data_IF_150974775841
#
_entry.id   IF_150974775841
#
_cell.length_a   1.000
_cell.length_b   1.000
_cell.length_c   1.000
_cell.angle_alpha   90.00
_cell.angle_beta   90.00
_cell.angle_gamma   90.00
#
_symmetry.space_group_name_H-M   'P 1'
#
loop_
_entity.id
_entity.type
_entity.pdbx_description
1 polymer ?
#
# COMPACT_ATOMS: atom_id res chain seq x y z
N UNK A 1 -11.45 -63.73 -35.66
CA UNK A 1 -11.47 -63.36 -33.70
C UNK A 1 -10.59 -62.17 -33.73
N UNK A 2 -11.16 -61.12 -34.08
CA UNK A 2 -10.69 -59.60 -33.81
C UNK A 2 -10.57 -58.88 -33.05
N UNK A 3 -9.89 -59.04 -31.50
CA UNK A 3 -9.47 -58.09 -30.10
C UNK A 3 -9.38 -56.68 -30.85
N UNK A 4 -10.35 -55.86 -30.77
CA UNK A 4 -10.21 -54.54 -30.74
C UNK A 4 -9.80 -54.19 -29.26
N UNK A 5 -8.48 -53.58 -29.46
CA UNK A 5 -8.23 -52.91 -28.52
C UNK A 5 -8.41 -51.85 -27.99
N UNK A 6 -9.28 -51.30 -27.37
CA UNK A 6 -9.72 -49.82 -26.87
C UNK A 6 -8.55 -49.11 -25.69
N UNK A 7 -7.38 -47.93 -26.65
CA UNK A 7 -6.62 -47.40 -26.09
C UNK A 7 -7.77 -46.22 -25.20
N UNK A 8 -8.21 -46.52 -23.90
CA UNK A 8 -8.69 -44.91 -23.23
C UNK A 8 -7.35 -44.12 -22.83
N UNK A 9 -7.63 -43.18 -23.82
CA UNK A 9 -6.59 -41.93 -23.38
C UNK A 9 -7.11 -41.26 -22.12
N UNK A 10 -6.84 -41.02 -21.01
CA UNK A 10 -7.12 -40.68 -20.12
C UNK A 10 -6.46 -38.93 -20.27
N UNK A 11 -7.31 -37.86 -20.37
CA UNK A 11 -6.70 -36.77 -20.22
C UNK A 11 -6.86 -36.37 -19.10
N UNK A 12 -5.23 -35.98 -18.40
CA UNK A 12 -4.99 -35.65 -17.44
C UNK A 12 -5.56 -34.53 -17.56
N UNK A 13 -6.75 -33.84 -17.10
CA UNK A 13 -7.30 -32.68 -16.33
C UNK A 13 -6.30 -31.85 -15.21
N UNK A 14 -5.33 -31.53 -15.72
CA UNK A 14 -4.32 -30.40 -14.68
C UNK A 14 -5.03 -29.16 -14.27
N UNK A 15 -5.57 -28.53 -13.37
CA UNK A 15 -5.97 -27.71 -13.07
C UNK A 15 -5.14 -26.47 -13.16
N UNK A 16 -5.46 -25.33 -13.97
CA UNK A 16 -4.08 -24.12 -14.20
C UNK A 16 -4.71 -23.75 -13.44
N UNK A 17 -4.46 -23.22 -11.99
CA UNK A 17 -4.37 -22.21 -11.18
C UNK A 17 -4.18 -20.73 -12.00
N UNK A 18 -5.21 -20.08 -12.46
CA UNK A 18 -5.13 -18.37 -12.90
C UNK A 18 -5.39 -17.85 -12.01
N UNK A 19 -3.67 -17.14 -11.18
CA UNK A 19 -3.95 -16.01 -10.42
C UNK A 19 -4.22 -14.85 -11.16
N UNK A 20 -5.10 -14.50 -10.85
CA UNK A 20 -5.68 -13.18 -11.20
C UNK A 20 -4.45 -11.95 -10.83
N UNK A 21 -4.48 -10.93 -11.71
CA UNK A 21 -4.19 -9.67 -12.16
C UNK A 21 -4.48 -9.08 -11.29
N UNK A 22 -3.66 -8.83 -9.71
CA UNK A 22 -4.46 -7.46 -8.90
C UNK A 22 -3.87 -6.14 -9.07
N UNK A 23 -2.88 -5.98 -9.78
CA UNK A 23 -2.06 -4.46 -9.77
C UNK A 23 -1.28 -4.88 -11.30
N UNK A 24 0.13 -3.72 -11.09
CA UNK A 24 1.22 -4.00 -11.64
C UNK A 24 2.16 -2.92 -11.25
N UNK A 25 3.63 -2.95 -11.42
CA UNK A 25 4.35 -2.00 -11.21
C UNK A 25 4.27 -0.97 -12.63
N UNK A 26 3.60 0.42 -11.85
CA UNK A 26 3.60 1.73 -12.66
C UNK A 26 4.73 2.10 -12.32
N UNK A 27 5.57 2.07 -11.72
CA UNK A 27 6.89 2.95 -11.72
C UNK A 27 8.11 2.11 -11.20
N UNK A 28 9.40 2.32 -11.89
CA UNK A 28 10.47 1.26 -10.62
C UNK A 28 11.74 2.20 -11.15
N UNK A 29 12.52 2.88 -9.94
CA UNK A 29 13.78 2.93 -10.20
C UNK A 29 15.02 2.56 -9.16
N UNK A 30 15.88 2.41 -9.69
CA UNK A 30 17.03 1.50 -9.21
C UNK A 30 16.62 0.31 -8.93
N UNK A 31 17.15 -0.42 -8.39
CA UNK A 31 17.26 -1.85 -8.09
C UNK A 31 15.65 -2.20 -7.16
N UNK A 32 15.16 -3.63 -7.77
CA UNK A 32 14.05 -3.99 -7.09
C UNK A 32 13.65 -5.65 -7.13
N UNK A 33 13.10 -6.25 -6.71
CA UNK A 33 12.05 -7.69 -7.19
C UNK A 33 11.07 -8.07 -6.86
N UNK A 34 10.05 -8.72 -7.47
CA UNK A 34 8.48 -8.75 -6.87
C UNK A 34 9.14 -10.72 -6.38
N UNK A 35 9.16 -11.12 -5.03
CA UNK A 35 9.02 -12.08 -4.67
C UNK A 35 8.00 -12.95 -5.02
N UNK A 36 7.80 -14.26 -5.52
CA UNK A 36 6.43 -14.60 -5.77
C UNK A 36 7.43 -16.83 -5.41
N UNK A 37 6.21 -16.53 -3.87
CA UNK A 37 6.64 -17.76 -3.68
C UNK A 37 8.32 -18.07 -3.78
N UNK A 38 8.80 -18.97 -4.23
CA UNK A 38 10.34 -18.87 -4.10
C UNK A 38 11.26 -18.37 -5.01
N UNK A 39 10.32 -17.94 -6.38
CA UNK A 39 11.11 -17.41 -7.59
C UNK A 39 11.13 -16.08 -7.79
N UNK A 40 11.81 -15.21 -7.96
CA UNK A 40 12.50 -13.84 -8.23
C UNK A 40 11.92 -13.56 -9.63
N UNK A 41 10.63 -12.64 -9.62
CA UNK A 41 10.05 -11.86 -10.89
C UNK A 41 10.73 -10.73 -10.89
N UNK A 42 11.08 -10.13 -12.47
CA UNK A 42 11.42 -9.03 -12.92
C UNK A 42 10.43 -8.14 -12.50
N UNK A 43 10.95 -6.86 -12.09
CA UNK A 43 9.99 -5.67 -11.41
C UNK A 43 10.00 -4.48 -12.59
N UNK A 44 9.92 -4.79 -13.36
CA UNK A 44 10.11 -3.80 -14.16
C UNK A 44 8.57 -2.91 -14.29
N UNK A 45 8.74 -2.02 -14.79
CA UNK A 45 7.45 -1.38 -15.30
C UNK A 45 6.14 -2.26 -16.21
N UNK A 46 5.14 -2.29 -15.92
CA UNK A 46 4.09 -3.32 -16.55
C UNK A 46 4.37 -4.83 -15.74
N UNK A 47 4.76 -4.86 -15.01
CA UNK A 47 5.75 -6.40 -14.24
C UNK A 47 3.89 -6.66 -13.60
N UNK A 48 3.31 -7.58 -13.83
CA UNK A 48 1.85 -7.84 -13.02
C UNK A 48 2.23 -8.14 -11.80
N UNK A 49 0.80 -8.29 -10.70
CA UNK A 49 1.25 -8.13 -8.99
C UNK A 49 0.11 -9.10 -8.87
N UNK A 50 0.57 -10.18 -8.57
CA UNK A 50 -0.62 -11.33 -7.71
C UNK A 50 -0.70 -11.51 -6.43
N UNK A 51 -1.80 -11.82 -5.74
CA UNK A 51 -1.51 -12.35 -3.77
C UNK A 51 -0.86 -12.73 -3.82
N UNK A 52 0.12 -12.50 -2.53
CA UNK A 52 0.88 -13.36 -2.17
C UNK A 52 2.10 -13.01 -2.81
N UNK A 53 2.41 -11.80 -3.52
CA UNK A 53 3.69 -11.04 -3.64
C UNK A 53 4.45 -10.34 -2.51
N UNK A 54 5.69 -10.47 -2.39
CA UNK A 54 6.47 -9.40 -1.94
C UNK A 54 6.92 -8.46 -2.98
N UNK A 55 6.93 -7.54 -3.42
CA UNK A 55 7.47 -6.05 -3.14
C UNK A 55 8.66 -5.46 -2.45
N UNK A 56 10.07 -5.89 -3.24
CA UNK A 56 11.42 -5.56 -2.26
C UNK A 56 12.31 -4.84 -2.87
N UNK A 57 12.49 -4.12 -2.42
CA UNK A 57 13.66 -2.80 -2.98
C UNK A 57 15.05 -2.70 -2.26
N UNK A 58 16.02 -2.48 -3.02
CA UNK A 58 17.48 -2.63 -2.48
C UNK A 58 17.82 -1.29 -2.82
N UNK A 59 18.41 -0.57 -3.83
CA UNK A 59 18.57 0.80 -4.00
C UNK A 59 17.72 1.25 -4.61
N UNK A 60 16.31 0.90 -4.53
CA UNK A 60 15.72 1.48 -5.85
C UNK A 60 14.11 2.45 -4.62
N UNK A 61 13.35 2.67 -5.92
CA UNK A 61 11.77 3.22 -5.31
C UNK A 61 11.05 2.17 -6.23
N UNK A 62 9.68 1.73 -5.88
CA UNK A 62 8.86 0.97 -6.54
C UNK A 62 6.99 1.83 -6.00
N UNK A 63 6.70 1.74 -7.29
CA UNK A 63 5.40 2.08 -7.02
C UNK A 63 4.96 0.66 -7.64
N UNK A 64 3.21 0.52 -7.01
CA UNK A 64 2.13 -0.56 -7.56
C UNK A 64 1.27 0.16 -7.33
N UNK A 65 0.13 0.17 -8.62
CA UNK A 65 -0.70 0.42 -9.09
C UNK A 65 -1.66 -1.11 -9.15
N UNK A 66 -2.89 -1.40 -8.13
CA UNK A 66 -3.93 -2.15 -7.97
C UNK A 66 -5.13 -1.60 -8.90
N UNK A 67 -5.82 -2.29 -9.07
CA UNK A 67 -6.83 -2.84 -9.89
C UNK A 67 -8.12 -1.52 -9.59
N UNK A 68 -8.23 -1.28 -7.83
CA UNK A 68 -8.86 -0.74 -7.17
C UNK A 68 -8.90 1.06 -7.47
N UNK A 69 -7.85 0.98 -7.89
CA UNK A 69 -7.00 2.13 -7.58
C UNK A 69 -6.15 2.51 -6.84
N UNK A 70 -6.26 1.17 -5.41
CA UNK A 70 -4.70 1.66 -4.10
C UNK A 70 -3.61 1.58 -5.01
N UNK A 71 -2.98 2.86 -4.46
CA UNK A 71 -1.24 3.15 -4.87
C UNK A 71 -0.46 2.89 -4.02
N UNK A 72 0.16 1.94 -3.60
CA UNK A 72 1.43 1.89 -2.87
C UNK A 72 2.98 2.31 -3.08
N UNK A 73 3.66 3.18 -2.64
CA UNK A 73 4.90 3.37 -3.21
C UNK A 73 5.97 3.19 -2.10
N UNK A 74 6.84 1.96 -2.45
CA UNK A 74 7.88 1.85 -1.93
C UNK A 74 9.71 2.32 -1.87
N UNK A 75 9.87 2.59 -1.02
CA UNK A 75 11.52 3.50 -0.99
C UNK A 75 12.50 2.28 -0.82
N UNK A 76 13.51 2.46 -1.22
CA UNK A 76 14.79 1.95 -0.76
C UNK A 76 14.96 0.88 0.14
N UNK A 77 15.54 -0.23 0.44
CA UNK A 77 15.33 -0.76 1.51
C UNK A 77 14.21 -1.43 2.42
N UNK A 78 13.10 -1.34 1.09
CA UNK A 78 11.69 -1.82 2.08
C UNK A 78 11.18 -2.96 1.50
N UNK A 79 10.46 -4.21 2.10
CA UNK A 79 9.60 -5.03 1.86
C UNK A 79 8.42 -4.72 1.84
N UNK A 80 7.42 -4.84 0.99
CA UNK A 80 6.05 -4.76 1.64
C UNK A 80 5.75 -6.21 1.07
N UNK A 81 4.57 -6.80 1.40
CA UNK A 81 3.67 -8.40 1.17
C UNK A 81 2.50 -7.74 0.82
N UNK A 82 1.65 -8.84 -0.10
CA UNK A 82 0.91 -8.32 -1.02
C UNK A 82 -0.14 -9.59 0.18
N UNK A 83 -0.66 -9.81 1.38
CA UNK A 83 -0.80 -11.15 2.06
C UNK A 83 -2.76 -10.89 1.27
N UNK A 84 -3.68 -10.34 1.22
CA UNK A 84 -4.64 -10.67 0.78
C UNK A 84 -5.09 -9.47 -0.49
N UNK A 85 -5.79 -9.84 -1.89
CA UNK A 85 -6.49 -8.54 -2.03
C UNK A 85 -7.69 -9.26 -3.10
N UNK A 86 -8.92 -8.76 -2.39
CA UNK A 86 -10.01 -8.98 -2.82
C UNK A 86 -10.79 -7.73 -3.54
N UNK A 87 -11.25 -7.94 -4.95
CA UNK A 87 -12.01 -6.39 -5.40
C UNK A 87 -13.28 -6.91 -6.56
N UNK A 88 -14.05 -7.28 -6.07
CA UNK A 88 -15.74 -7.08 -7.21
C UNK A 88 -16.68 -6.18 -6.65
N UNK A 89 -16.64 -5.54 -7.50
CA UNK A 89 -17.90 -4.38 -7.30
C UNK A 89 -18.79 -4.61 -7.72
N UNK A 90 -18.97 -5.41 -8.33
CA UNK A 90 -20.55 -6.08 -9.08
C UNK A 90 -20.93 -6.83 -8.03
N UNK A 91 -20.19 -7.60 -7.04
CA UNK A 91 -21.05 -8.44 -5.39
C UNK A 91 -20.98 -7.57 -4.33
N UNK A 92 -20.69 -6.35 -4.44
CA UNK A 92 -20.33 -5.79 -3.35
C UNK A 92 -19.30 -6.45 -2.50
N UNK A 93 -17.89 -6.57 -3.02
CA UNK A 93 -16.96 -7.34 -1.95
C UNK A 93 -15.77 -6.65 -2.40
N UNK A 94 -15.18 -6.10 -1.13
CA UNK A 94 -14.09 -5.42 -1.73
C UNK A 94 -12.94 -5.93 -0.18
N UNK A 95 -11.39 -6.71 0.04
CA UNK A 95 -10.79 -6.87 1.07
C UNK A 95 -9.13 -6.33 0.30
N UNK A 96 -8.41 -5.69 1.42
CA UNK A 96 -7.19 -5.81 1.03
C UNK A 96 -6.01 -5.75 2.40
N UNK A 97 -5.65 -6.66 2.23
CA UNK A 97 -4.32 -6.88 3.81
C UNK A 97 -2.96 -6.93 3.08
N UNK A 98 -1.87 -5.91 3.66
CA UNK A 98 -0.77 -5.66 3.08
C UNK A 98 0.35 -5.85 4.70
N UNK A 99 0.91 -6.42 4.44
CA UNK A 99 2.10 -6.32 5.24
C UNK A 99 3.77 -5.24 5.29
N UNK A 100 3.91 -4.47 5.44
CA UNK A 100 4.78 -3.44 5.69
C UNK A 100 6.02 -4.29 6.78
N UNK A 101 6.79 -4.95 5.95
CA UNK A 101 8.02 -5.68 7.28
C UNK A 101 9.26 -4.67 7.51
N UNK A 102 9.66 -3.67 6.48
CA UNK A 102 10.44 -3.13 6.74
C UNK A 102 10.66 -1.93 5.75
N UNK A 103 11.18 -0.91 5.80
CA UNK A 103 11.15 0.42 5.09
C UNK A 103 10.23 1.48 5.12
N UNK A 104 10.08 1.73 4.12
CA UNK A 104 8.74 3.01 3.81
C UNK A 104 8.33 2.85 3.12
N UNK A 105 6.87 3.02 3.60
CA UNK A 105 5.72 2.79 2.24
C UNK A 105 4.92 3.59 2.49
N UNK A 106 3.87 4.33 1.59
CA UNK A 106 2.98 5.36 1.57
C UNK A 106 2.25 4.70 0.52
N UNK A 107 0.87 4.86 1.20
CA UNK A 107 -0.46 4.01 1.06
C UNK A 107 -1.24 5.20 0.81
N UNK A 108 -1.84 5.34 -0.65
CA UNK A 108 -3.00 5.95 -0.97
C UNK A 108 -4.27 5.13 -0.99
N UNK A 109 -5.07 5.73 -1.06
CA UNK A 109 -6.43 4.90 -0.67
C UNK A 109 -7.14 4.54 -2.26
N UNK A 110 -7.68 3.57 -2.61
CA UNK A 110 -8.21 3.20 -4.07
C UNK A 110 -9.79 2.95 -3.48
N UNK A 111 -10.61 2.44 -4.00
CA UNK A 111 -12.26 2.33 -4.37
C UNK A 111 -12.32 1.00 -2.65
N UNK A 112 -11.55 0.29 -2.47
CA UNK A 112 -12.04 -0.40 -1.46
C UNK A 112 -11.80 0.05 -0.36
N UNK A 113 -10.95 0.89 0.22
CA UNK A 113 -10.95 1.50 1.49
C UNK A 113 -11.88 3.24 1.75
N UNK A 114 -12.08 3.38 0.47
CA UNK A 114 -13.66 4.58 -0.03
C UNK A 114 -14.75 3.28 0.82
N UNK A 115 -15.07 2.51 -0.42
CA UNK A 115 -16.48 2.27 -0.03
C UNK A 115 -16.31 0.99 0.77
N UNK A 116 -15.74 -0.10 1.42
CA UNK A 116 -15.28 -1.21 2.33
C UNK A 116 -14.30 -0.02 3.32
N UNK A 117 -14.97 0.44 4.20
CA UNK A 117 -14.21 1.09 4.96
C UNK A 117 -13.27 0.21 6.19
N UNK A 118 -13.68 -0.71 6.75
CA UNK A 118 -13.07 -1.75 7.32
C UNK A 118 -12.11 -2.59 6.70
N UNK A 119 -12.41 -3.01 5.69
CA UNK A 119 -11.66 -4.05 4.94
C UNK A 119 -10.10 -3.91 4.04
N UNK A 120 -9.57 -2.83 5.16
CA UNK A 120 -8.22 -2.15 4.34
C UNK A 120 -7.14 -2.42 5.88
N UNK A 121 -6.55 -3.61 6.03
CA UNK A 121 -5.97 -3.69 7.36
C UNK A 121 -4.20 -3.62 6.38
N UNK A 122 -3.41 -2.79 6.70
CA UNK A 122 -1.82 -2.76 6.79
C UNK A 122 -1.42 -3.15 8.11
N UNK A 123 -0.39 -4.23 8.02
CA UNK A 123 -0.10 -4.45 9.10
C UNK A 123 1.64 -4.81 9.00
N UNK A 124 2.24 -3.91 10.41
CA UNK A 124 3.44 -3.74 10.83
C UNK A 124 4.31 -5.26 11.77
N UNK A 125 5.17 -5.30 12.18
CA UNK A 125 5.61 -5.88 13.20
C UNK A 125 5.04 -5.69 14.60
N UNK A 126 5.03 -4.46 14.39
CA UNK A 126 4.47 -3.75 16.05
C UNK A 126 3.38 -3.56 15.84
N UNK A 127 2.47 -3.38 14.84
CA UNK A 127 0.88 -2.51 14.87
C UNK A 127 0.47 -2.76 13.52
N UNK A 128 -1.00 -2.73 13.62
CA UNK A 128 -2.10 -3.15 12.81
C UNK A 128 -2.41 -1.35 12.65
N UNK A 129 -2.90 -1.24 11.14
CA UNK A 129 -3.44 -0.20 10.91
C UNK A 129 -4.51 -0.22 9.86
N UNK A 130 -5.86 0.30 10.80
CA UNK A 130 -7.23 0.21 10.18
C UNK A 130 -7.02 1.33 9.24
N UNK A 131 -8.04 1.30 7.57
CA UNK A 131 -7.64 2.44 6.99
C UNK A 131 -9.54 2.97 6.70
N UNK A 132 -9.71 4.21 6.40
CA UNK A 132 -10.83 5.01 5.83
C UNK A 132 -10.79 5.84 5.06
N UNK A 133 -10.37 5.64 4.12
CA UNK A 133 -10.44 6.71 2.88
C UNK A 133 -9.43 7.70 3.02
N UNK A 134 -7.85 7.61 3.30
CA UNK A 134 -7.04 8.24 3.72
C UNK A 134 -5.92 7.97 3.14
N UNK A 135 -4.94 8.83 2.80
CA UNK A 135 -3.35 8.82 2.54
C UNK A 135 -2.48 8.38 3.78
N UNK A 136 -1.54 8.12 3.61
CA UNK A 136 -0.70 7.66 4.87
C UNK A 136 0.67 7.11 4.92
N UNK A 137 1.89 7.84 5.57
CA UNK A 137 3.11 6.83 5.19
C UNK A 137 3.75 5.89 6.68
N UNK A 138 3.79 4.96 6.56
CA UNK A 138 4.62 4.23 7.32
C UNK A 138 6.07 3.95 7.27
N UNK A 139 6.78 3.95 8.18
CA UNK A 139 8.88 3.44 8.47
C UNK A 139 8.52 2.76 9.36
N UNK A 140 9.06 1.72 8.61
CA UNK A 140 9.16 -0.07 9.47
C UNK A 140 11.04 0.08 9.71
N UNK A 141 11.14 0.01 11.10
CA UNK A 141 12.79 -0.04 11.56
C UNK A 141 13.06 -1.53 10.99
N UNK A 142 14.53 -1.52 11.80
CA UNK A 142 14.97 -3.11 11.57
C UNK A 142 14.33 -3.86 12.58
N UNK A 143 14.47 -3.33 13.54
CA UNK A 143 13.94 -3.91 15.04
C UNK A 143 12.63 -4.07 14.61
N UNK A 144 11.44 -3.78 13.93
CA UNK A 144 9.99 -3.69 14.06
C UNK A 144 9.04 -2.74 14.71
N UNK A 145 9.84 -1.72 15.15
CA UNK A 145 9.33 -0.49 15.48
C UNK A 145 8.29 0.07 14.32
N UNK A 146 7.80 1.18 14.53
CA UNK A 146 6.91 1.95 13.06
C UNK A 146 6.55 3.14 13.75
N UNK A 147 6.81 4.21 12.73
CA UNK A 147 6.12 5.40 12.37
C UNK A 147 5.53 5.67 11.76
N UNK A 148 4.11 6.23 11.96
CA UNK A 148 2.94 6.28 11.02
C UNK A 148 2.30 7.60 10.99
N UNK A 149 2.20 8.11 9.97
CA UNK A 149 1.86 9.47 9.46
C UNK A 149 0.71 9.75 8.81
N UNK A 150 -0.33 10.32 9.34
CA UNK A 150 -1.40 10.54 8.25
C UNK A 150 -1.04 11.59 7.64
N UNK A 151 -1.63 11.49 6.24
CA UNK A 151 -1.00 12.76 5.11
C UNK A 151 -2.93 13.12 4.59
N UNK A 152 -2.61 13.96 4.11
CA UNK A 152 -3.93 15.00 3.00
C UNK A 152 -3.66 13.73 1.49
N UNK A 153 -5.23 13.33 1.77
CA UNK A 153 -5.70 12.95 0.32
C UNK A 153 -6.07 13.89 -0.64
N UNK A 154 -5.50 14.28 -2.02
CA UNK A 154 -5.60 15.33 -2.54
C UNK A 154 -6.60 14.75 -4.33
N UNK A 155 -7.60 15.32 -4.51
CA UNK A 155 -8.00 15.09 -5.92
C UNK A 155 -7.47 15.64 -7.25
N UNK A 156 -8.00 15.78 -8.30
CA UNK A 156 -6.99 16.47 -9.75
C UNK A 156 -7.29 17.92 -9.99
N UNK A 157 -8.65 17.99 -8.46
CA UNK A 157 -8.59 20.02 -8.90
C UNK A 157 -8.14 20.24 -7.78
N UNK A 158 -7.05 19.32 -7.20
CA UNK A 158 -6.14 20.25 -6.12
C UNK A 158 -7.18 20.07 -4.80
N UNK A 159 -8.37 19.83 -4.24
CA UNK A 159 -9.45 19.48 -3.39
C UNK A 159 -8.62 18.25 -1.98
N UNK A 160 -8.11 18.87 -1.14
CA UNK A 160 -7.27 17.72 -0.27
C UNK A 160 -8.37 17.58 1.17
N UNK A 161 -8.54 16.44 0.97
CA UNK A 161 -9.21 15.64 2.67
C UNK A 161 -8.63 14.90 3.65
N UNK A 162 -9.12 14.92 4.61
CA UNK A 162 -8.11 14.04 5.61
C UNK A 162 -8.92 13.04 5.95
N UNK A 163 -9.33 11.80 5.68
CA UNK A 163 -9.76 10.57 6.50
C UNK A 163 -9.24 10.02 7.72
N UNK A 164 -9.70 8.76 8.16
CA UNK A 164 -9.08 8.22 9.53
C UNK A 164 -8.40 6.70 9.34
N UNK A 165 -7.73 6.71 10.21
CA UNK A 165 -7.04 5.71 10.44
C UNK A 165 -6.70 5.21 11.87
N UNK A 166 -6.96 3.80 11.94
CA UNK A 166 -6.55 3.34 13.27
C UNK A 166 -5.25 2.55 13.51
N UNK A 167 -4.52 3.08 14.43
CA UNK A 167 -3.21 2.36 14.75
C UNK A 167 -3.44 1.06 16.30
N UNK A 168 -3.64 -0.32 16.12
CA UNK A 168 -3.86 -0.63 17.06
C UNK A 168 -2.54 -1.53 17.56
N UNK A 169 -2.05 -2.23 18.68
CA UNK A 169 -1.34 -3.00 19.10
C UNK A 169 -1.99 -3.88 20.25
N UNK A 170 -1.62 -5.42 20.48
CA UNK A 170 -1.66 -5.41 21.34
C UNK A 170 -2.47 -5.34 22.86
N UNK A 171 -1.85 -4.04 23.15
CA UNK A 171 -2.15 -3.10 24.40
C UNK A 171 -2.90 -1.89 24.48
N UNK A 172 -3.09 -1.79 23.03
CA UNK A 172 -4.18 -0.38 23.01
C UNK A 172 -4.38 0.33 21.66
N UNK A 173 -5.16 1.14 21.42
CA UNK A 173 -5.92 1.48 20.18
C UNK A 173 -5.42 2.89 20.14
N UNK A 174 -5.31 3.91 18.99
CA UNK A 174 -5.22 5.27 18.44
C UNK A 174 -5.75 5.45 17.48
N UNK A 175 -6.20 6.59 17.42
CA UNK A 175 -7.07 6.78 15.96
C UNK A 175 -6.07 8.56 15.56
N UNK A 176 -6.60 8.48 14.15
CA UNK A 176 -5.68 9.76 13.42
C UNK A 176 -6.77 9.87 12.73
N UNK A 177 -6.95 11.50 12.76
CA UNK A 177 -8.21 12.08 11.69
C UNK A 177 -7.37 13.48 10.99
N UNK A 178 -6.33 13.89 11.68
CA UNK A 178 -5.83 15.33 11.44
C UNK A 178 -4.64 15.11 10.68
N UNK A 179 -4.66 15.70 8.77
CA UNK A 179 -3.31 15.72 8.57
C UNK A 179 -2.33 15.68 9.34
N UNK A 180 -0.94 15.50 8.77
CA UNK A 180 0.23 15.39 9.54
C UNK A 180 0.14 14.95 11.11
N UNK A 181 -0.78 14.53 11.53
CA UNK A 181 -0.87 13.73 12.87
C UNK A 181 0.13 12.69 13.00
N UNK A 182 0.75 11.88 13.92
CA UNK A 182 1.71 10.82 13.39
C UNK A 182 1.88 9.71 14.75
N UNK A 183 2.01 8.91 15.24
CA UNK A 183 1.97 8.12 16.00
C UNK A 183 3.36 6.92 15.71
N UNK A 184 3.99 6.81 16.59
CA UNK A 184 5.07 5.38 17.06
C UNK A 184 4.59 4.21 17.71
N UNK A 185 4.79 3.16 17.60
CA UNK A 185 4.48 1.87 17.93
C UNK A 185 6.01 1.13 17.66
N UNK A 186 6.53 0.95 19.14
CA UNK A 186 8.10 -0.15 19.57
C UNK A 186 7.63 -1.66 19.17
N UNK A 187 6.79 -1.81 19.31
CA UNK A 187 6.63 -3.41 20.11
C UNK A 187 5.10 -3.62 19.78
N UNK A 188 4.42 -4.72 19.64
CA UNK A 188 3.24 -5.16 19.73
C UNK A 188 2.81 -5.14 21.17
N UNK A 189 3.33 -5.11 22.01
CA UNK A 189 2.37 -5.49 23.77
C UNK A 189 2.93 -3.96 24.20
N UNK A 190 3.15 -3.16 23.80
CA UNK A 190 3.04 -1.51 23.80
C UNK A 190 2.01 -0.81 23.54
N UNK A 191 1.14 -0.02 23.78
CA UNK A 191 0.17 0.86 23.66
C UNK A 191 1.05 1.64 21.81
N UNK A 192 0.54 2.33 21.32
CA UNK A 192 0.47 3.02 20.48
C UNK A 192 0.90 4.35 21.00
N UNK A 193 2.08 5.49 20.57
CA UNK A 193 1.87 6.67 21.15
C UNK A 193 0.54 7.29 21.02
N UNK A 194 0.53 8.39 22.13
CA UNK A 194 -0.86 9.41 21.78
C UNK A 194 -0.34 10.27 20.34
N UNK A 195 -1.41 10.45 19.58
CA UNK A 195 -1.06 11.20 18.71
C UNK A 195 -0.41 12.75 18.45
N UNK A 196 0.23 13.10 17.78
CA UNK A 196 0.68 14.36 17.89
C UNK A 196 0.80 15.08 16.45
N UNK A 197 0.52 16.15 16.08
CA UNK A 197 0.66 16.72 14.79
C UNK A 197 2.87 16.95 15.01
N UNK A 198 3.04 16.93 13.47
CA UNK A 198 3.88 16.89 13.25
C UNK A 198 3.99 18.31 12.61
N UNK A 199 5.27 19.31 12.91
CA UNK A 199 5.24 20.65 12.69
C UNK A 199 6.76 20.01 11.80
N UNK A 200 6.37 19.59 10.30
CA UNK A 200 7.96 19.51 9.35
C UNK A 200 7.98 20.44 8.37
N UNK A 201 8.62 20.78 8.68
CA UNK A 201 9.50 21.80 7.75
C UNK A 201 9.18 21.14 6.05
N UNK A 202 8.78 22.29 5.10
CA UNK A 202 8.44 22.20 3.78
C UNK A 202 9.29 20.98 3.22
N UNK A 203 11.16 20.91 3.29
CA UNK A 203 11.42 19.99 2.81
C UNK A 203 11.28 18.81 2.86
N UNK A 204 11.22 18.42 4.50
CA UNK A 204 10.70 17.10 5.17
C UNK A 204 9.60 17.05 4.80
N UNK A 205 8.58 17.80 4.68
CA UNK A 205 6.82 17.07 3.82
C UNK A 205 7.41 16.63 2.36
N UNK A 206 8.23 17.51 1.99
CA UNK A 206 8.85 16.90 0.66
C UNK A 206 9.13 15.86 0.56
N UNK A 207 10.50 15.16 1.36
CA UNK A 207 10.82 14.00 1.74
C UNK A 207 10.01 12.96 2.34
N UNK A 208 8.96 12.99 2.80
CA UNK A 208 7.98 12.04 3.18
C UNK A 208 7.06 11.64 2.08
N UNK A 209 6.41 13.09 1.26
CA UNK A 209 5.64 12.88 0.29
C UNK A 209 7.02 12.21 -0.75
N UNK A 210 7.75 11.08 -0.46
CA UNK A 210 8.48 10.52 -1.72
C UNK A 210 8.11 10.48 -3.23
N UNK A 211 7.16 10.68 -3.71
CA UNK A 211 6.64 10.34 -4.76
C UNK A 211 6.66 12.24 -5.36
N UNK A 212 7.21 13.09 -5.59
CA UNK A 212 6.79 14.51 -6.18
C UNK A 212 7.06 14.56 -7.65
N UNK A 213 7.09 12.91 -8.47
CA UNK A 213 6.99 13.12 -9.77
C UNK A 213 6.12 12.01 -10.27
N UNK A 214 4.54 12.89 -11.09
CA UNK A 214 3.58 12.52 -11.33
C UNK A 214 2.51 11.88 -10.91
N UNK A 215 1.97 12.29 -9.35
CA UNK A 215 1.07 12.12 -9.46
C UNK A 215 -0.05 12.59 -10.44
N UNK A 216 -0.96 11.52 -10.96
CA UNK A 216 -2.21 11.81 -12.14
C UNK A 216 -2.75 13.04 -11.96
N UNK A 217 -2.85 13.00 -10.81
CA UNK A 217 -3.89 14.70 -10.29
C UNK A 217 -3.22 16.21 -10.18
N UNK A 218 -2.00 15.88 -10.45
CA UNK A 218 -1.00 17.08 -10.40
C UNK A 218 0.02 17.34 -11.77
N UNK A 219 -0.69 17.81 -12.81
CA UNK A 219 0.01 17.60 -13.97
C UNK A 219 1.15 18.84 -13.82
N UNK A 220 1.13 19.62 -12.67
CA UNK A 220 1.81 21.26 -12.95
C UNK A 220 2.35 21.51 -11.56
N UNK A 221 3.29 22.11 -10.80
CA UNK A 221 4.49 22.30 -9.94
C UNK A 221 3.23 23.70 -9.32
N UNK A 222 2.44 24.35 -9.82
CA UNK A 222 1.87 25.29 -9.07
C UNK A 222 0.22 25.02 -8.57
N UNK A 223 -0.18 23.68 -9.59
CA UNK A 223 -1.10 23.16 -8.65
C UNK A 223 -1.22 22.54 -7.79
N UNK A 224 -0.16 21.90 -7.49
CA UNK A 224 0.67 20.94 -6.11
C UNK A 224 0.84 21.97 -5.07
N UNK A 225 1.59 23.56 -4.90
CA UNK A 225 1.72 24.39 -4.74
C UNK A 225 0.28 24.99 -3.83
N UNK A 226 -1.07 25.42 -4.68
CA UNK A 226 -2.21 25.28 -4.52
C UNK A 226 -2.73 24.57 -3.21
N UNK A 227 -2.48 23.14 -3.60
CA UNK A 227 -3.32 22.07 -3.04
C UNK A 227 -2.41 22.01 -1.60
N UNK A 228 -1.53 22.69 -1.69
CA UNK A 228 -0.54 22.39 -0.36
C UNK A 228 -0.69 23.66 0.45
N UNK A 229 -1.52 24.92 -0.22
CA UNK A 229 -1.40 26.12 0.73
C UNK A 229 -3.37 25.61 1.46
N UNK A 230 -4.40 24.90 0.49
CA UNK A 230 -5.20 24.61 1.14
C UNK A 230 -5.25 23.63 2.19
N UNK A 231 -4.26 23.06 2.40
CA UNK A 231 -4.00 21.78 3.17
C UNK A 231 -4.31 22.42 4.79
N UNK A 232 -3.29 23.68 4.37
CA UNK A 232 -2.80 24.40 5.70
C UNK A 232 -3.80 25.64 5.86
N UNK A 233 -4.69 25.66 5.39
CA UNK A 233 -5.70 26.37 5.75
C UNK A 233 -7.02 25.83 6.80
N UNK A 234 -7.21 24.49 6.44
CA UNK A 234 -7.91 23.48 7.78
C UNK A 234 -7.59 23.11 8.73
N UNK A 235 -6.09 23.64 9.56
CA UNK A 235 -5.81 23.12 10.41
C UNK A 235 -5.79 24.09 11.65
#
# INVERSE_FOLDING_TARGET
MQFARYILTALLWLPITAYANIGQVADQKGNGAIERGRDLVGSGVGTEIQSMDAAVTTNGTMRIDFIDDTRVDITQHSKLIIDEFVFDPANDIGSLSLKASLGTVRYASGQIAKKYKQNVKIRTPSATIGVRGTDFVMVVDEVGGSLITLLPSCDSAGNCYTGEITVETDAGMVIMNQAFQATATQTSSQPPTPPRLLDLPEDMIDALLIVRKKTPWVEDEEEWKKAKKIGRAHV
#
